data_IF_243495772762
#
_entry.id   IF_243495772762
#
_cell.length_a   1.000
_cell.length_b   1.000
_cell.length_c   1.000
_cell.angle_alpha   90.00
_cell.angle_beta   90.00
_cell.angle_gamma   90.00
#
_symmetry.space_group_name_H-M   'P 1'
#
loop_
_entity.id
_entity.type
_entity.pdbx_description
1 polymer ?
#
# COMPACT_ATOMS: atom_id res chain seq x y z
N UNK A 1 4.54 -10.25 17.86
CA UNK A 1 3.76 -9.12 18.28
C UNK A 1 3.26 -8.43 16.82
N UNK A 2 2.01 -8.29 16.72
CA UNK A 2 1.13 -7.48 15.33
C UNK A 2 1.10 -6.16 15.78
N UNK A 3 1.11 -5.46 14.26
CA UNK A 3 0.82 -3.88 13.85
C UNK A 3 -0.24 -3.75 12.76
N UNK A 4 -0.87 -2.91 12.49
CA UNK A 4 -2.08 -2.59 11.64
C UNK A 4 -1.71 -1.32 11.02
N UNK A 5 -1.54 -1.04 9.69
CA UNK A 5 -1.54 0.03 8.83
C UNK A 5 -3.08 0.48 8.38
N UNK A 6 -3.77 1.46 9.21
CA UNK A 6 -4.85 1.80 8.52
C UNK A 6 -4.43 3.26 7.26
N UNK A 7 -5.05 3.09 5.85
CA UNK A 7 -4.57 3.96 4.92
C UNK A 7 -5.78 4.19 4.77
N UNK A 8 -6.04 5.85 4.53
CA UNK A 8 -7.03 6.60 3.85
C UNK A 8 -6.54 7.17 2.57
N UNK A 9 -7.26 7.12 1.17
CA UNK A 9 -6.95 7.29 0.01
C UNK A 9 -8.15 8.15 -0.27
N UNK A 10 -7.72 9.28 -0.84
CA UNK A 10 -9.12 10.66 -0.97
C UNK A 10 -8.39 10.54 -2.40
N UNK A 11 -10.09 10.65 -3.62
CA UNK A 11 -9.58 11.06 -4.96
C UNK A 11 -10.54 12.31 -5.08
N UNK A 12 -9.89 13.14 -5.72
CA UNK A 12 -11.26 14.22 -5.97
C UNK A 12 -11.94 13.36 -7.42
N UNK A 13 -12.85 14.77 -7.83
CA UNK A 13 -13.84 14.27 -8.92
C UNK A 13 -14.83 13.21 -8.52
N UNK A 14 -15.46 13.26 -7.14
CA UNK A 14 -16.63 12.63 -6.57
C UNK A 14 -16.71 10.98 -7.25
N UNK A 15 -17.63 10.49 -7.63
CA UNK A 15 -17.87 9.41 -8.25
C UNK A 15 -17.27 8.36 -9.71
N UNK A 16 -16.32 9.42 -9.70
CA UNK A 16 -15.40 9.17 -11.06
C UNK A 16 -13.79 8.65 -10.35
N UNK A 17 -14.04 9.15 -9.27
CA UNK A 17 -12.57 9.14 -8.26
C UNK A 17 -12.05 7.41 -8.39
N UNK A 18 -13.43 6.33 -8.27
CA UNK A 18 -13.18 5.04 -8.24
C UNK A 18 -12.34 4.81 -9.59
N UNK A 19 -13.26 5.28 -10.71
CA UNK A 19 -12.32 4.48 -11.91
C UNK A 19 -11.36 4.85 -12.02
N UNK A 20 -10.14 6.48 -11.84
CA UNK A 20 -8.90 6.92 -11.97
C UNK A 20 -8.55 6.31 -10.84
N UNK A 21 -8.74 5.95 -9.81
CA UNK A 21 -8.10 4.74 -8.91
C UNK A 21 -8.40 3.08 -9.41
N UNK A 22 -8.40 2.88 -10.22
CA UNK A 22 -8.35 1.29 -10.52
C UNK A 22 -9.01 0.76 -10.13
N UNK A 23 -9.55 0.95 -9.36
CA UNK A 23 -10.41 0.01 -8.11
C UNK A 23 -11.59 -0.97 -8.79
N UNK A 24 -11.46 -2.09 -8.57
CA UNK A 24 -11.93 -2.78 -9.21
C UNK A 24 -13.09 -3.69 -8.69
N UNK A 25 -12.57 -3.95 -6.85
CA UNK A 25 -13.90 -4.41 -6.23
C UNK A 25 -13.36 -4.30 -4.53
N UNK A 26 -14.12 -4.21 -3.64
CA UNK A 26 -14.08 -4.54 -2.44
C UNK A 26 -13.02 -5.72 -2.17
N UNK A 27 -12.01 -5.91 -0.93
CA UNK A 27 -11.66 -6.51 -0.17
C UNK A 27 -11.83 -7.04 0.73
N UNK A 28 -12.76 -8.05 1.30
CA UNK A 28 -13.50 -7.90 2.18
C UNK A 28 -13.36 -9.62 2.99
N UNK A 29 -13.17 -9.51 4.58
CA UNK A 29 -13.47 -10.77 5.48
C UNK A 29 -14.43 -10.61 6.16
N UNK A 30 -15.84 -10.88 6.15
CA UNK A 30 -17.12 -11.76 6.83
C UNK A 30 -18.33 -12.61 6.25
N UNK A 31 -19.02 -13.12 7.07
CA UNK A 31 -19.03 -14.95 7.24
C UNK A 31 -20.07 -15.34 6.27
N UNK A 32 -19.33 -15.68 5.17
CA UNK A 32 -18.87 -17.01 4.85
C UNK A 32 -17.45 -17.41 3.81
N UNK A 33 -16.76 -18.05 5.10
CA UNK A 33 -15.23 -18.21 4.29
C UNK A 33 -14.42 -17.15 4.02
N UNK A 34 -15.37 -16.23 5.03
CA UNK A 34 -14.55 -15.01 5.35
C UNK A 34 -13.92 -14.80 7.23
N UNK A 35 -12.66 -15.19 7.04
CA UNK A 35 -11.80 -15.27 8.31
C UNK A 35 -10.62 -14.31 7.88
N UNK A 36 -10.73 -13.65 9.29
CA UNK A 36 -9.09 -12.66 9.21
C UNK A 36 -8.05 -13.71 8.99
N UNK A 37 -7.72 -14.96 8.19
CA UNK A 37 -7.02 -16.24 8.38
C UNK A 37 -6.49 -14.87 7.33
N UNK A 38 -4.61 -14.73 7.52
CA UNK A 38 -3.70 -14.84 6.14
C UNK A 38 -4.49 -15.35 5.02
N UNK A 39 -4.43 -15.28 3.79
CA UNK A 39 -5.01 -15.91 2.72
C UNK A 39 -4.25 -16.96 2.43
N UNK A 40 -4.90 -17.73 2.00
CA UNK A 40 -4.36 -19.54 2.04
C UNK A 40 -3.05 -18.70 1.49
N UNK A 41 -1.66 -19.61 1.86
CA UNK A 41 -0.61 -19.55 1.39
C UNK A 41 -0.17 -19.87 0.13
N UNK A 42 0.20 -18.65 -0.66
CA UNK A 42 0.50 -18.24 -1.69
C UNK A 42 -0.93 -17.95 -2.72
N UNK A 43 -1.71 -16.71 -1.89
CA UNK A 43 -3.09 -16.21 -2.73
C UNK A 43 -2.65 -14.30 -2.52
N UNK A 44 -1.54 -13.88 -1.55
CA UNK A 44 -1.00 -12.72 -1.50
C UNK A 44 0.16 -12.55 -1.34
N UNK A 45 0.78 -11.80 -2.29
CA UNK A 45 2.31 -11.36 -2.59
C UNK A 45 2.48 -10.05 -2.73
N UNK A 46 3.65 -9.66 -2.01
CA UNK A 46 3.97 -8.49 -2.24
C UNK A 46 4.30 -7.89 -3.64
N UNK A 47 4.03 -7.16 -4.00
CA UNK A 47 3.96 -6.55 -5.10
C UNK A 47 3.36 -5.22 -5.51
N UNK A 48 2.83 -4.95 -6.92
CA UNK A 48 1.47 -3.80 -6.85
C UNK A 48 0.17 -4.73 -6.74
N UNK A 49 -0.68 -4.28 -6.22
CA UNK A 49 -2.00 -4.34 -5.92
C UNK A 49 -2.94 -4.68 -6.92
N UNK A 50 -3.75 -5.37 -7.10
CA UNK A 50 -4.66 -5.76 -7.96
C UNK A 50 -6.00 -5.03 -7.99
N UNK A 51 -5.93 -4.31 -6.95
CA UNK A 51 -7.43 -3.50 -6.63
C UNK A 51 -7.04 -2.39 -6.19
N UNK A 52 -6.01 -1.46 -6.14
CA UNK A 52 -5.52 -0.58 -6.14
C UNK A 52 -4.22 -0.20 -6.65
N UNK A 53 -4.23 -0.33 -8.12
CA UNK A 53 -3.09 -1.09 -8.84
C UNK A 53 -1.89 0.69 -9.07
N UNK A 54 -2.27 1.65 -8.59
CA UNK A 54 -1.42 3.48 -8.56
C UNK A 54 -0.40 3.08 -7.11
N UNK A 55 -0.95 2.44 -5.91
CA UNK A 55 -0.64 2.21 -4.75
C UNK A 55 0.89 1.72 -4.72
N UNK A 56 1.49 2.78 -3.88
CA UNK A 56 2.89 2.01 -3.32
C UNK A 56 3.14 2.02 -1.87
N UNK A 57 3.32 0.95 -0.76
CA UNK A 57 3.35 1.04 0.27
C UNK A 57 4.82 0.33 0.35
N UNK A 58 5.65 0.96 1.46
CA UNK A 58 7.30 0.30 1.85
C UNK A 58 7.37 0.22 3.61
N UNK A 59 8.03 -0.23 3.66
CA UNK A 59 8.22 -0.89 5.08
C UNK A 59 9.69 -0.59 5.19
N UNK A 60 10.69 0.46 6.22
CA UNK A 60 11.70 0.62 5.86
C UNK A 60 12.70 -0.31 6.66
N UNK A 61 12.17 -1.20 7.18
CA UNK A 61 12.86 -2.71 7.82
C UNK A 61 12.22 -4.02 7.30
N UNK A 62 11.59 -3.77 6.28
CA UNK A 62 11.19 -5.11 5.39
C UNK A 62 12.47 -6.16 5.29
N UNK A 63 12.21 -7.27 5.37
CA UNK A 63 13.53 -8.09 4.77
C UNK A 63 12.74 -9.34 3.63
N UNK A 64 11.28 -8.74 3.81
CA UNK A 64 10.27 -9.03 2.25
C UNK A 64 11.00 -9.13 0.71
N UNK A 65 10.51 -9.63 0.09
CA UNK A 65 11.60 -10.01 -1.45
C UNK A 65 12.99 -8.99 -2.00
N UNK A 66 12.28 -7.60 -2.04
CA UNK A 66 13.17 -6.99 -2.67
C UNK A 66 14.03 -6.08 -1.34
N UNK A 67 13.09 -6.45 0.03
CA UNK A 67 13.72 -5.85 1.19
C UNK A 67 13.21 -4.20 0.97
N UNK A 68 13.71 -3.24 1.55
CA UNK A 68 12.88 -2.06 1.79
C UNK A 68 12.64 -1.44 0.32
N UNK A 69 12.72 -1.77 -0.80
CA UNK A 69 11.89 -1.50 -2.23
C UNK A 69 10.90 -2.08 -2.62
N UNK A 70 10.48 -3.48 -1.80
CA UNK A 70 9.71 -4.29 -2.19
C UNK A 70 8.19 -3.33 -2.04
N UNK A 71 7.51 -2.96 -3.10
CA UNK A 71 5.96 -2.83 -2.86
C UNK A 71 5.56 -3.55 -1.99
N UNK A 72 4.62 -2.94 -1.02
CA UNK A 72 3.85 -4.07 0.09
C UNK A 72 2.57 -3.35 -0.21
N UNK A 73 2.06 -2.94 -1.12
CA UNK A 73 0.45 -2.53 -1.01
C UNK A 73 -0.54 -3.90 -1.75
N UNK A 74 -0.06 -4.74 -2.63
CA UNK A 74 -0.91 -6.47 -2.43
C UNK A 74 -0.92 -7.42 -1.35
N UNK A 75 -0.35 -6.75 0.10
CA UNK A 75 -0.50 -6.92 1.35
C UNK A 75 -1.70 -6.57 2.05
N UNK A 76 -2.14 -5.97 1.56
CA UNK A 76 -3.45 -4.97 2.33
C UNK A 76 -4.35 -5.70 2.68
N UNK A 77 -5.42 -6.21 3.19
CA UNK A 77 -6.45 -6.97 3.70
C UNK A 77 -7.56 -7.04 3.68
N UNK A 78 -8.31 -5.45 3.51
CA UNK A 78 -9.52 -5.09 4.02
C UNK A 78 -9.75 -3.58 3.29
N UNK A 79 -10.54 -3.63 2.20
CA UNK A 79 -10.52 -2.62 1.28
C UNK A 79 -11.87 -1.95 0.86
N UNK A 80 -11.65 -0.89 1.18
CA UNK A 80 -13.69 -0.55 1.17
C UNK A 80 -13.47 0.68 1.22
N UNK A 81 -14.96 1.47 -0.05
CA UNK A 81 -15.66 2.41 -0.30
C UNK A 81 -16.30 3.56 0.93
N UNK A 82 -15.86 4.58 1.17
CA UNK A 82 -16.23 5.06 2.37
C UNK A 82 -16.94 6.54 2.34
N UNK A 83 -16.23 6.91 1.49
CA UNK A 83 -17.23 8.47 0.56
C UNK A 83 -17.47 8.01 -0.96
N UNK A 84 -18.75 8.30 -1.27
CA UNK A 84 -18.91 8.63 -2.55
C UNK A 84 -19.78 10.04 -3.24
N UNK A 85 -19.15 11.23 -2.46
CA UNK A 85 -19.99 12.34 -2.04
C UNK A 85 -19.68 12.70 -3.81
N UNK A 86 -20.39 13.77 -4.26
CA UNK A 86 -20.26 14.52 -6.02
C UNK A 86 -18.83 14.88 -5.81
N UNK A 87 -17.76 15.48 -4.70
CA UNK A 87 -16.74 16.14 -4.85
C UNK A 87 -15.43 14.95 -4.65
N UNK A 88 -16.37 14.12 -3.83
CA UNK A 88 -14.88 13.06 -3.21
C UNK A 88 -15.09 11.58 -3.17
N UNK A 89 -14.58 10.71 -3.82
CA UNK A 89 -14.45 9.03 -3.56
C UNK A 89 -13.26 9.04 -2.30
N UNK A 90 -13.60 8.36 -1.06
CA UNK A 90 -12.48 7.78 -0.02
C UNK A 90 -12.42 6.53 -0.05
N UNK A 91 -11.44 5.90 -0.25
CA UNK A 91 -11.12 4.48 -0.42
C UNK A 91 -9.89 4.07 1.09
N UNK A 92 -11.01 3.64 1.87
CA UNK A 92 -9.74 2.64 3.43
C UNK A 92 -9.72 1.31 2.56
N UNK A 93 -8.14 1.71 3.54
CA UNK A 93 -7.20 0.14 3.08
C UNK A 93 -6.32 -0.44 4.48
N UNK A 94 -6.77 -1.91 5.36
CA UNK A 94 -6.24 -2.10 6.44
C UNK A 94 -5.29 -3.24 5.90
N UNK A 95 -3.97 -3.22 6.58
CA UNK A 95 -3.02 -4.42 6.61
C UNK A 95 -2.48 -4.53 7.87
N UNK A 96 -3.15 -5.84 8.02
CA UNK A 96 -2.88 -6.22 9.36
C UNK A 96 -1.73 -7.67 9.42
N UNK A 97 -0.78 -6.90 10.02
CA UNK A 97 0.43 -7.18 10.25
C UNK A 97 0.76 -8.22 11.36
N UNK A 98 1.03 -10.01 10.99
CA UNK A 98 1.50 -10.79 11.92
C UNK A 98 2.83 -11.13 12.16
N UNK A 99 3.49 -10.44 11.55
CA UNK A 99 5.10 -11.38 11.27
C UNK A 99 6.49 -10.59 11.40
N UNK A 100 7.60 -11.55 11.74
CA UNK A 100 8.89 -11.27 12.04
C UNK A 100 9.67 -10.32 11.02
N UNK A 101 9.32 -10.49 9.61
CA UNK A 101 9.73 -10.30 8.61
C UNK A 101 9.66 -8.72 8.17
N UNK A 102 9.46 -7.86 8.97
CA UNK A 102 9.51 -6.51 8.74
C UNK A 102 10.67 -5.72 10.28
N UNK A 103 11.06 -6.70 10.55
CA UNK A 103 11.92 -6.65 12.05
C UNK A 103 10.98 -6.85 13.23
N UNK A 104 11.73 -7.16 13.99
CA UNK A 104 11.73 -7.30 15.73
C UNK A 104 12.34 -5.94 16.46
N UNK A 105 11.74 -5.56 17.67
CA UNK A 105 12.17 -4.22 18.46
C UNK A 105 13.36 -3.24 17.59
N UNK A 106 12.84 -3.17 16.94
CA UNK A 106 13.85 -1.95 15.79
C UNK A 106 12.12 -0.94 15.30
N UNK A 107 13.19 0.25 14.91
CA UNK A 107 12.43 1.26 14.67
C UNK A 107 12.50 1.24 13.18
N UNK A 108 10.97 1.57 13.07
CA UNK A 108 10.58 1.28 11.59
C UNK A 108 9.66 2.65 11.17
N UNK A 109 9.75 2.45 9.24
CA UNK A 109 8.43 3.45 8.87
C UNK A 109 7.81 3.00 7.47
N UNK A 110 6.77 3.38 7.94
CA UNK A 110 5.82 3.44 6.43
C UNK A 110 5.96 4.07 5.70
N UNK A 111 6.53 3.90 4.36
CA UNK A 111 5.70 5.27 3.29
C UNK A 111 5.04 4.82 2.14
N UNK A 112 3.52 5.63 1.63
CA UNK A 112 2.90 5.21 1.52
C UNK A 112 2.60 6.79 0.26
N UNK A 113 1.91 6.21 -1.01
CA UNK A 113 1.85 7.23 -2.40
C UNK A 113 1.17 6.27 -3.10
N UNK A 114 0.05 7.10 -4.11
CA UNK A 114 -0.04 6.46 -5.47
C UNK A 114 0.50 7.79 -6.41
N UNK A 115 0.92 6.37 -7.42
CA UNK A 115 1.62 7.05 -8.68
C UNK A 115 1.16 7.44 -9.58
N UNK A 116 1.47 8.63 -10.11
CA UNK A 116 0.39 9.26 -11.63
C UNK A 116 0.07 8.19 -12.53
N UNK A 117 -0.47 8.72 -13.49
CA UNK A 117 -1.36 8.06 -15.22
C UNK A 117 0.13 8.41 -15.84
N UNK A 118 1.31 7.66 -15.36
CA UNK A 118 2.32 8.00 -16.52
C UNK A 118 2.06 7.57 -17.93
N UNK A 119 1.33 6.56 -18.47
CA UNK A 119 0.88 5.68 -19.65
C UNK A 119 0.19 7.08 -20.23
N UNK A 120 -0.99 7.70 -19.90
CA UNK A 120 -2.28 8.35 -20.10
C UNK A 120 -3.04 7.78 -20.26
N UNK A 121 -3.64 6.68 -20.02
CA UNK A 121 -4.55 5.93 -20.09
C UNK A 121 -6.24 6.31 -19.23
N UNK A 122 -5.72 7.35 -18.34
CA UNK A 122 -6.67 7.51 -17.71
C UNK A 122 -7.22 6.98 -16.13
N UNK A 123 -6.08 5.88 -15.54
CA UNK A 123 -6.23 5.19 -14.47
C UNK A 123 -4.88 5.48 -13.80
N UNK A 124 -4.82 5.29 -12.45
CA UNK A 124 -3.40 5.01 -11.86
C UNK A 124 -3.02 3.91 -11.31
N UNK A 125 -2.85 3.45 -12.53
CA UNK A 125 -2.17 1.42 -12.49
C UNK A 125 -0.53 1.42 -12.57
N UNK A 126 0.31 2.51 -12.52
CA UNK A 126 1.49 2.39 -13.01
C UNK A 126 2.57 2.36 -11.94
N UNK A 127 2.04 1.67 -11.11
CA UNK A 127 2.90 1.45 -9.23
C UNK A 127 3.67 0.33 -9.75
N UNK A 128 4.92 0.27 -9.57
CA UNK A 128 5.98 -0.50 -9.81
C UNK A 128 6.01 -1.50 -8.90
N UNK A 129 6.24 -3.30 -8.97
CA UNK A 129 6.29 -4.06 -7.71
C UNK A 129 7.43 -3.48 -7.03
N UNK A 130 8.60 -3.24 -7.13
CA UNK A 130 9.56 -3.20 -6.56
C UNK A 130 10.25 -1.56 -7.11
N UNK A 131 10.26 -0.63 -5.73
CA UNK A 131 10.70 0.78 -6.34
C UNK A 131 12.64 0.48 -6.39
N UNK A 132 12.69 1.23 -7.25
CA UNK A 132 13.75 1.42 -7.27
C UNK A 132 14.82 2.62 -6.67
N UNK A 133 16.36 2.53 -6.28
CA UNK A 133 16.53 3.45 -5.56
C UNK A 133 17.14 4.48 -7.32
N UNK A 134 16.45 5.69 -7.04
CA UNK A 134 16.32 6.32 -8.26
C UNK A 134 17.65 7.45 -8.34
N UNK A 135 18.14 7.82 -7.03
CA UNK A 135 19.09 8.53 -6.71
C UNK A 135 20.58 7.94 -6.31
N UNK A 136 20.86 6.43 -6.35
CA UNK A 136 21.69 5.60 -6.27
C UNK A 136 22.47 6.03 -4.60
N UNK A 137 21.79 5.89 -3.47
CA UNK A 137 22.46 6.59 -2.13
C UNK A 137 22.60 5.22 -1.66
N UNK A 138 21.44 3.70 -2.04
CA UNK A 138 21.41 2.62 -1.21
C UNK A 138 20.77 2.70 -0.18
N UNK A 139 19.86 3.08 -0.63
CA UNK A 139 17.97 3.36 0.79
C UNK A 139 17.41 3.59 -0.32
N UNK A 140 16.17 3.07 0.10
CA UNK A 140 14.99 3.32 -0.37
C UNK A 140 14.08 4.28 0.57
N UNK A 141 14.24 5.57 0.00
CA UNK A 141 13.47 6.39 0.86
C UNK A 141 12.27 7.10 0.25
N UNK A 142 11.50 8.64 0.74
CA UNK A 142 11.11 9.61 0.27
C UNK A 142 10.97 9.81 -1.25
N UNK A 143 12.38 9.81 -1.21
CA UNK A 143 12.87 10.81 -2.83
C UNK A 143 12.60 9.73 -3.41
N UNK A 144 12.93 8.51 -3.62
CA UNK A 144 13.28 7.65 -4.77
C UNK A 144 11.14 7.29 -5.06
N UNK A 145 10.87 7.46 -4.18
CA UNK A 145 9.00 7.15 -4.26
C UNK A 145 8.54 8.23 -4.95
N UNK A 146 8.99 9.55 -4.74
CA UNK A 146 9.22 10.80 -5.26
C UNK A 146 9.31 10.82 -6.78
N UNK A 147 10.56 10.15 -7.07
CA UNK A 147 10.88 10.00 -8.63
C UNK A 147 10.19 8.94 -9.36
N UNK A 148 8.93 8.66 -9.01
CA UNK A 148 8.31 7.53 -9.79
C UNK A 148 7.25 8.76 -10.56
N UNK A 149 6.92 9.74 -10.11
CA UNK A 149 5.42 10.69 -10.22
C UNK A 149 4.68 10.26 -9.37
N UNK A 150 3.65 11.05 -8.80
CA UNK A 150 3.14 10.70 -7.57
C UNK A 150 1.51 11.83 -8.09
N UNK A 151 0.54 11.24 -7.95
CA UNK A 151 -0.85 12.06 -8.13
C UNK A 151 -1.24 12.09 -6.69
N UNK A 152 -0.47 11.48 -5.89
CA UNK A 152 -0.56 12.10 -4.62
C UNK A 152 0.51 12.74 -3.26
N UNK A 153 0.33 13.04 -2.37
CA UNK A 153 1.48 13.49 -1.35
C UNK A 153 1.89 12.01 -0.64
N UNK A 154 3.10 12.06 -0.77
CA UNK A 154 4.09 11.01 0.20
C UNK A 154 3.01 10.86 1.79
N UNK A 155 2.78 9.78 2.03
CA UNK A 155 2.71 9.78 3.54
C UNK A 155 3.33 8.83 3.75
N UNK A 156 3.38 9.40 5.41
CA UNK A 156 4.62 8.51 6.25
C UNK A 156 4.59 8.43 8.13
N UNK A 157 4.82 7.01 8.20
CA UNK A 157 4.77 7.37 9.65
C UNK A 157 5.83 6.53 10.44
N UNK A 158 6.20 6.90 11.21
CA UNK A 158 7.53 6.16 12.16
C UNK A 158 6.96 5.67 13.55
N UNK A 159 7.19 4.38 13.55
CA UNK A 159 6.93 3.58 14.65
C UNK A 159 7.81 2.66 15.02
N UNK A 160 7.63 2.64 16.41
CA UNK A 160 8.45 0.90 16.59
C UNK A 160 7.78 -0.16 16.71
N UNK A 161 8.44 -1.41 16.11
CA UNK A 161 7.86 -2.42 16.15
C UNK A 161 8.47 -3.16 17.16
N UNK A 162 7.21 -3.83 17.94
CA UNK A 162 7.68 -3.98 19.63
C UNK A 162 7.84 -5.51 19.77
N UNK A 163 8.80 -6.06 19.77
CA UNK A 163 8.71 -7.44 20.18
C UNK A 163 9.24 -7.92 21.75
N UNK A 164 9.01 -9.36 22.01
CA UNK A 164 9.56 -9.86 23.28
C UNK A 164 10.81 -10.31 22.47
N UNK A 165 11.94 -10.67 23.14
CA UNK A 165 13.53 -11.31 22.76
C UNK A 165 13.04 -12.86 23.36
#
# INVERSE_FOLDING_TARGET
MGWIVNLSLRFPDGPNGLERAGFTAPQLTGPAGHNNIPPFPGTFSPGQDDRLPGLVVLVSTSTVGAGAGQNLANLFNLTGVTDRTQNVTEITDDWLVGAAAFGTNVQSQVIAAVVEDLNGNGIFDDAPNVVPDANNDGKIDVKDVRALGLASNVATVKFRINGNT
#
